data_IF_272502015342
#
_entry.id   IF_272502015342
#
_cell.length_a   1.000
_cell.length_b   1.000
_cell.length_c   1.000
_cell.angle_alpha   90.00
_cell.angle_beta   90.00
_cell.angle_gamma   90.00
#
_symmetry.space_group_name_H-M   'P 1'
#
loop_
_entity.id
_entity.type
_entity.pdbx_description
1 polymer ?
#
# COMPACT_ATOMS: atom_id res chain seq x y z
N UNK A 1 -41.47 7.98 -7.89
CA UNK A 1 -40.36 8.89 -8.10
C UNK A 1 -40.87 9.88 -6.93
N UNK A 2 -40.54 10.16 -5.50
CA UNK A 2 -40.42 10.84 -4.52
C UNK A 2 -38.93 11.24 -4.05
N UNK A 3 -38.33 12.28 -4.72
CA UNK A 3 -36.82 12.17 -4.38
C UNK A 3 -36.92 13.03 -2.75
N UNK A 4 -36.01 11.95 -2.03
CA UNK A 4 -35.92 12.06 -0.45
C UNK A 4 -34.78 13.48 -0.43
N UNK A 5 -35.32 14.35 -1.22
CA UNK A 5 -34.05 15.32 -0.92
C UNK A 5 -34.48 16.60 0.63
N UNK A 6 -34.56 15.78 1.13
CA UNK A 6 -34.81 16.77 2.51
C UNK A 6 -34.08 16.04 3.89
N UNK A 7 -32.88 15.48 3.59
CA UNK A 7 -31.70 15.93 4.54
C UNK A 7 -31.04 17.30 4.54
N UNK A 8 -31.89 18.44 5.02
CA UNK A 8 -30.88 19.50 5.66
C UNK A 8 -29.81 19.39 5.55
N UNK A 9 -29.06 20.32 4.98
CA UNK A 9 -27.15 19.71 4.60
C UNK A 9 -26.93 20.50 5.86
N UNK A 10 -26.84 19.57 6.82
CA UNK A 10 -25.89 19.72 8.51
C UNK A 10 -24.50 20.51 7.92
N UNK A 11 -24.78 21.88 9.06
CA UNK A 11 -23.46 22.60 9.24
C UNK A 11 -22.07 21.75 9.37
N UNK A 12 -21.16 21.35 8.54
CA UNK A 12 -19.92 20.84 9.05
C UNK A 12 -18.99 21.82 9.56
N UNK A 13 -18.68 21.10 10.62
CA UNK A 13 -17.65 22.21 11.53
C UNK A 13 -16.09 20.94 11.38
N UNK A 14 -15.73 22.39 11.73
CA UNK A 14 -14.32 22.30 11.36
C UNK A 14 -13.43 22.45 12.02
N UNK A 15 -12.59 21.88 12.93
CA UNK A 15 -11.72 22.98 13.62
C UNK A 15 -9.98 23.22 12.97
N UNK A 16 -9.64 24.35 12.63
CA UNK A 16 -7.83 24.21 12.14
C UNK A 16 -7.26 24.77 13.50
N UNK A 17 -6.27 23.50 13.10
CA UNK A 17 -5.10 23.59 14.17
C UNK A 17 -3.87 24.14 13.45
N UNK A 18 -3.40 25.26 13.32
CA UNK A 18 -2.47 26.07 12.89
C UNK A 18 -1.93 27.14 13.28
N UNK A 19 -0.66 27.35 13.14
CA UNK A 19 0.05 28.79 14.15
C UNK A 19 0.04 30.02 13.43
N UNK A 20 -0.24 29.81 12.13
CA UNK A 20 0.49 30.65 11.01
C UNK A 20 -1.72 31.29 10.77
N UNK A 21 -1.56 32.32 11.75
CA UNK A 21 -3.46 33.04 11.26
C UNK A 21 -3.21 33.54 9.44
N UNK A 22 -1.85 33.75 9.21
CA UNK A 22 -2.24 33.56 7.47
C UNK A 22 -2.65 32.51 7.04
N UNK A 23 -1.94 31.24 7.45
CA UNK A 23 -2.55 30.09 6.72
C UNK A 23 -3.58 29.30 7.22
N UNK A 24 -4.11 29.68 8.40
CA UNK A 24 -5.45 29.49 8.55
C UNK A 24 -6.38 30.30 7.38
N UNK A 25 -6.02 31.52 7.44
CA UNK A 25 -7.20 32.54 6.79
C UNK A 25 -7.48 31.61 4.92
N UNK A 26 -5.54 31.24 4.40
CA UNK A 26 -5.72 30.30 3.30
C UNK A 26 -6.69 29.21 3.27
N UNK A 27 -6.31 28.31 4.28
CA UNK A 27 -6.85 27.14 4.54
C UNK A 27 -8.90 27.54 4.56
N UNK A 28 -8.91 28.73 5.48
CA UNK A 28 -10.47 29.16 5.78
C UNK A 28 -11.00 29.09 3.68
N UNK A 29 -10.34 30.02 3.14
CA UNK A 29 -10.71 30.28 2.08
C UNK A 29 -10.70 29.26 0.62
N UNK A 30 -9.95 28.22 1.37
CA UNK A 30 -9.81 27.10 0.30
C UNK A 30 -11.45 26.10 0.65
N UNK A 31 -11.63 26.34 1.89
CA UNK A 31 -13.04 25.71 2.78
C UNK A 31 -14.53 26.05 2.09
N UNK A 32 -14.29 27.44 1.49
CA UNK A 32 -15.97 27.84 1.05
C UNK A 32 -16.21 26.86 0.30
N UNK A 33 -15.73 26.34 -0.62
CA UNK A 33 -16.10 25.98 -1.60
C UNK A 33 -16.80 24.29 -1.20
N UNK A 34 -16.91 23.58 0.12
CA UNK A 34 -17.15 22.60 0.67
C UNK A 34 -18.49 22.75 0.73
N UNK A 35 -18.99 23.76 0.81
CA UNK A 35 -20.50 24.48 1.46
C UNK A 35 -20.91 25.10 2.62
N UNK A 36 -21.89 24.65 3.54
CA UNK A 36 -22.09 25.61 4.96
C UNK A 36 -20.98 24.67 5.35
N UNK A 37 -20.41 25.57 6.29
CA UNK A 37 -19.28 25.25 7.36
C UNK A 37 -19.07 25.79 8.14
N UNK A 38 -18.85 25.42 9.28
CA UNK A 38 -18.53 26.25 10.55
C UNK A 38 -17.01 26.07 10.99
N UNK A 39 -16.01 27.43 10.72
CA UNK A 39 -14.44 26.97 11.00
C UNK A 39 -14.18 27.80 12.16
N UNK A 40 -13.64 26.67 13.66
CA UNK A 40 -12.57 27.31 14.28
C UNK A 40 -11.38 26.96 14.51
N UNK A 41 -10.76 27.91 15.00
CA UNK A 41 -9.27 27.78 15.09
C UNK A 41 -8.23 27.72 16.48
N UNK A 42 -7.34 26.93 16.44
CA UNK A 42 -6.65 26.44 17.42
C UNK A 42 -5.25 27.24 16.76
N UNK A 43 -3.99 27.87 17.87
CA UNK A 43 -2.93 28.16 17.43
C UNK A 43 -1.78 27.57 17.98
N UNK A 44 -2.28 26.59 18.80
CA UNK A 44 -1.30 25.57 19.23
C UNK A 44 -1.98 24.41 19.55
N UNK A 45 -1.00 23.05 20.30
CA UNK A 45 -1.43 21.94 20.31
C UNK A 45 -2.34 22.01 21.85
N UNK A 46 -2.28 22.61 22.54
CA UNK A 46 -2.96 23.17 24.06
C UNK A 46 -4.74 23.26 24.08
N UNK A 47 -4.18 24.33 23.06
CA UNK A 47 -5.36 24.76 22.00
C UNK A 47 -6.51 24.55 21.92
N UNK A 48 -6.09 23.84 20.95
CA UNK A 48 -6.82 22.38 19.83
C UNK A 48 -7.30 21.33 20.50
N UNK A 49 -6.60 20.57 21.73
CA UNK A 49 -6.96 20.11 22.54
C UNK A 49 -8.08 20.40 23.47
N UNK A 50 -7.85 21.63 23.96
CA UNK A 50 -9.72 22.18 24.75
C UNK A 50 -10.13 22.48 23.59
N UNK A 51 -10.22 23.08 22.62
CA UNK A 51 -11.22 23.20 21.30
C UNK A 51 -12.18 21.93 21.30
N UNK A 52 -11.62 21.10 20.47
CA UNK A 52 -12.10 19.84 20.84
C UNK A 52 -13.25 19.54 21.66
N UNK A 53 -12.70 19.30 23.07
CA UNK A 53 -14.29 19.40 24.01
C UNK A 53 -15.07 20.18 24.10
N UNK A 54 -15.17 21.45 23.58
CA UNK A 54 -16.11 22.04 23.44
C UNK A 54 -16.69 22.45 22.28
N UNK A 55 -15.86 22.61 20.73
CA UNK A 55 -16.63 22.95 19.43
C UNK A 55 -17.41 21.83 19.08
N UNK A 56 -16.96 20.13 19.35
CA UNK A 56 -17.51 18.98 18.94
C UNK A 56 -17.40 18.90 17.12
N UNK A 57 -15.74 19.23 16.91
CA UNK A 57 -15.60 19.31 15.19
C UNK A 57 -15.91 17.83 14.79
N UNK A 58 -16.54 17.47 13.21
CA UNK A 58 -16.46 17.03 13.05
C UNK A 58 -15.04 15.99 11.77
N UNK A 59 -14.46 17.55 11.80
CA UNK A 59 -13.08 17.43 10.33
C UNK A 59 -12.16 18.32 11.62
N UNK A 60 -10.86 17.54 11.91
CA UNK A 60 -9.61 18.12 12.05
C UNK A 60 -8.97 18.78 10.90
N UNK A 61 -8.47 19.92 10.90
CA UNK A 61 -7.63 20.15 9.73
C UNK A 61 -6.19 20.32 10.70
N UNK A 62 -5.21 19.81 10.67
CA UNK A 62 -3.90 20.14 11.30
C UNK A 62 -2.99 20.42 10.78
N UNK A 63 -1.96 21.27 11.08
CA UNK A 63 -0.90 21.31 10.51
C UNK A 63 0.38 20.73 11.09
N UNK A 64 1.27 20.31 10.47
CA UNK A 64 2.29 19.54 10.70
C UNK A 64 3.37 20.38 11.66
N UNK A 65 3.36 21.09 11.20
CA UNK A 65 4.50 22.16 12.01
C UNK A 65 3.99 23.20 13.33
N UNK A 66 2.59 23.12 13.56
CA UNK A 66 2.36 23.49 14.94
C UNK A 66 2.73 23.11 15.67
N UNK A 67 3.16 24.36 16.75
CA UNK A 67 4.21 24.49 18.35
C UNK A 67 6.05 23.70 17.93
N UNK A 68 6.37 24.19 16.56
CA UNK A 68 7.67 23.35 16.22
C UNK A 68 7.09 22.28 15.59
N UNK A 69 6.18 21.40 15.02
CA UNK A 69 6.90 20.06 14.52
C UNK A 69 6.05 19.37 15.46
N UNK A 70 4.83 19.68 15.90
CA UNK A 70 3.99 18.64 17.13
C UNK A 70 2.75 18.19 16.86
N UNK A 71 2.82 18.55 15.50
CA UNK A 71 1.40 18.24 14.70
C UNK A 71 0.74 16.37 14.85
N UNK A 72 2.50 16.09 14.58
CA UNK A 72 2.25 14.58 14.87
C UNK A 72 1.78 14.26 15.69
N UNK A 73 2.43 14.66 17.38
CA UNK A 73 2.02 14.72 18.71
C UNK A 73 0.77 14.95 19.09
N UNK A 74 0.07 15.55 18.30
CA UNK A 74 -0.62 16.26 18.41
C UNK A 74 -1.97 15.41 17.86
N UNK A 75 -2.31 14.46 16.95
CA UNK A 75 -2.64 13.34 16.64
C UNK A 75 -2.52 12.67 17.17
N UNK A 76 -1.27 12.17 17.87
CA UNK A 76 -1.07 11.10 18.88
C UNK A 76 -1.97 11.05 19.95
N UNK A 77 -1.54 12.40 20.52
CA UNK A 77 -2.75 12.75 21.98
C UNK A 77 -4.21 12.54 21.71
N UNK A 78 -4.80 13.07 20.58
CA UNK A 78 -5.94 13.24 20.57
C UNK A 78 -6.41 11.24 20.30
N UNK A 79 -5.75 10.45 19.42
CA UNK A 79 -5.78 9.26 19.69
C UNK A 79 -5.88 8.24 20.91
N UNK A 80 -4.47 9.10 21.78
CA UNK A 80 -4.60 8.44 22.73
C UNK A 80 -6.19 8.64 23.99
N UNK A 81 -6.65 9.48 23.51
CA UNK A 81 -7.75 10.09 24.51
C UNK A 81 -7.53 11.55 25.23
N UNK A 82 -6.88 12.16 25.53
CA UNK A 82 -6.21 13.16 26.04
C UNK A 82 -7.38 14.55 25.33
N UNK A 83 -8.11 14.15 24.29
CA UNK A 83 -8.80 15.11 24.17
C UNK A 83 -10.13 14.43 24.47
N UNK A 84 -10.50 13.52 25.24
CA UNK A 84 -11.68 12.87 25.55
C UNK A 84 -11.55 11.56 24.86
N UNK A 85 -12.48 10.58 24.96
CA UNK A 85 -12.64 9.35 24.32
C UNK A 85 -12.92 9.39 22.98
N UNK A 86 -14.03 10.08 23.44
CA UNK A 86 -15.26 10.35 21.80
C UNK A 86 -14.27 11.07 20.33
N UNK A 87 -13.02 11.55 20.79
CA UNK A 87 -12.66 11.89 19.37
C UNK A 87 -11.41 11.27 19.24
N UNK A 88 -11.13 10.20 19.70
CA UNK A 88 -10.18 9.07 19.28
C UNK A 88 -10.28 8.69 18.07
N UNK A 89 -11.66 8.78 17.39
CA UNK A 89 -12.12 8.35 15.72
C UNK A 89 -12.71 9.64 15.58
N UNK A 90 -12.16 10.70 15.64
CA UNK A 90 -12.22 12.24 14.80
C UNK A 90 -11.87 12.07 13.40
N UNK A 91 -12.04 12.53 12.32
CA UNK A 91 -11.30 13.08 11.20
C UNK A 91 -10.26 13.71 11.20
N UNK A 92 -9.30 13.53 10.99
CA UNK A 92 -8.11 14.25 10.95
C UNK A 92 -7.08 14.31 9.92
N UNK A 93 -7.08 15.62 9.05
CA UNK A 93 -6.36 15.89 7.70
C UNK A 93 -5.48 16.72 8.38
N UNK A 94 -4.25 16.05 7.96
CA UNK A 94 -2.91 16.68 8.10
C UNK A 94 -2.12 17.56 6.95
N UNK A 95 -1.84 18.98 7.03
CA UNK A 95 -1.39 19.74 6.60
C UNK A 95 -0.10 19.82 6.63
N UNK A 96 1.10 19.83 5.41
CA UNK A 96 2.53 19.61 5.63
C UNK A 96 3.23 20.64 4.32
N UNK A 97 3.64 20.60 4.13
CA UNK A 97 5.35 21.02 2.86
C UNK A 97 6.18 20.07 3.03
N UNK A 98 5.79 19.28 3.91
CA UNK A 98 7.22 18.04 3.57
C UNK A 98 6.38 16.89 1.97
N UNK A 99 6.91 16.83 1.41
CA UNK A 99 6.25 15.65 0.50
C UNK A 99 7.58 14.48 0.20
N UNK A 100 8.18 13.73 0.89
CA UNK A 100 8.84 12.68 1.01
C UNK A 100 8.18 11.29 1.70
N UNK A 101 8.35 10.17 0.73
CA UNK A 101 7.71 8.87 1.35
C UNK A 101 7.43 8.65 2.59
N UNK A 102 8.40 9.03 3.76
CA UNK A 102 9.20 9.18 5.18
C UNK A 102 7.60 9.41 5.73
N UNK A 103 7.78 10.92 5.80
CA UNK A 103 6.70 11.92 6.50
C UNK A 103 5.42 11.19 6.21
N UNK A 104 4.88 10.98 4.85
CA UNK A 104 3.32 9.95 4.48
C UNK A 104 3.45 8.94 5.90
N UNK A 105 4.82 8.31 5.76
CA UNK A 105 4.38 6.88 6.67
C UNK A 105 4.77 7.71 7.89
N UNK A 106 4.86 8.72 8.21
CA UNK A 106 5.07 9.00 9.49
C UNK A 106 3.44 9.18 10.10
N UNK A 107 3.34 10.14 9.18
CA UNK A 107 1.44 10.74 9.28
C UNK A 107 0.70 9.54 9.71
N UNK A 108 0.46 8.47 9.03
CA UNK A 108 0.08 7.17 8.40
C UNK A 108 0.25 6.32 10.05
N UNK A 109 1.24 6.45 9.98
CA UNK A 109 1.58 6.06 11.63
C UNK A 109 1.02 6.36 12.50
N UNK A 110 0.85 8.27 12.90
CA UNK A 110 0.44 8.60 13.98
C UNK A 110 -1.20 8.67 14.28
N UNK A 111 -1.75 8.18 13.00
CA UNK A 111 -3.12 7.76 12.98
C UNK A 111 -3.79 8.72 12.20
N UNK A 112 -3.49 9.80 11.61
CA UNK A 112 -3.94 10.56 10.32
C UNK A 112 -4.71 10.07 9.49
N UNK A 113 -5.96 10.42 9.14
CA UNK A 113 -6.84 10.38 7.91
C UNK A 113 -6.19 10.56 6.71
N UNK A 114 -6.36 11.29 6.52
CA UNK A 114 -5.77 12.20 4.75
C UNK A 114 -4.80 13.18 5.27
N UNK A 115 -3.89 13.62 4.54
CA UNK A 115 -2.62 14.61 4.16
C UNK A 115 -2.91 15.24 2.85
N UNK A 116 -2.18 16.79 3.41
CA UNK A 116 -2.00 17.69 2.04
C UNK A 116 -0.83 18.00 2.00
N UNK A 117 -0.61 18.54 0.80
CA UNK A 117 0.78 18.95 0.85
C UNK A 117 0.05 20.74 0.25
N UNK A 118 1.36 21.25 1.13
CA UNK A 118 1.30 23.12 0.79
C UNK A 118 2.46 23.26 -0.31
N UNK A 119 1.75 24.22 -1.47
CA UNK A 119 0.52 24.50 -1.73
C UNK A 119 -0.64 23.78 -2.19
N UNK A 120 -1.25 24.01 -1.90
CA UNK A 120 -3.07 23.34 -2.22
C UNK A 120 -4.19 23.93 -2.90
N UNK A 121 -4.51 23.49 -3.91
CA UNK A 121 -5.74 24.17 -4.19
C UNK A 121 -7.32 23.67 -3.68
N UNK A 122 -8.12 24.75 -3.99
CA UNK A 122 -9.55 24.56 -3.52
C UNK A 122 -10.06 22.75 -3.64
N UNK A 123 -9.50 22.40 -4.93
CA UNK A 123 -10.36 20.77 -5.73
C UNK A 123 -9.43 20.22 -4.25
N UNK A 124 -8.47 20.41 -3.94
CA UNK A 124 -7.34 19.60 -3.71
C UNK A 124 -8.17 19.25 -1.54
N UNK A 125 -7.98 20.23 -1.32
CA UNK A 125 -8.92 20.12 -0.23
C UNK A 125 -10.12 19.29 0.26
N UNK A 126 -10.99 19.97 -1.05
CA UNK A 126 -11.99 19.21 -1.16
C UNK A 126 -12.25 17.94 -1.69
N UNK A 127 -12.00 17.46 -2.24
CA UNK A 127 -11.37 16.25 -2.18
C UNK A 127 -10.98 15.21 -1.03
N UNK A 128 -10.00 15.80 -0.38
CA UNK A 128 -9.77 15.11 0.96
C UNK A 128 -10.97 15.62 2.37
N UNK A 129 -11.69 16.29 2.23
CA UNK A 129 -12.71 16.74 3.23
C UNK A 129 -13.83 15.73 2.38
N UNK A 130 -14.07 15.30 1.56
CA UNK A 130 -15.02 14.43 1.12
C UNK A 130 -14.99 12.96 1.22
N UNK A 131 -13.93 12.69 0.84
CA UNK A 131 -12.70 11.72 1.18
C UNK A 131 -13.19 10.81 2.83
N UNK A 132 -12.83 11.46 3.99
CA UNK A 132 -13.38 11.48 5.33
C UNK A 132 -14.51 11.64 5.50
N UNK A 133 -15.76 12.04 5.08
CA UNK A 133 -16.63 12.59 5.29
C UNK A 133 -17.56 11.22 4.82
N UNK A 134 -17.42 11.17 3.64
CA UNK A 134 -17.72 9.48 2.95
C UNK A 134 -17.60 8.08 2.84
N UNK A 135 -16.60 8.32 3.20
CA UNK A 135 -15.85 6.64 3.81
C UNK A 135 -14.59 6.76 5.04
N UNK A 136 -15.37 6.62 6.07
CA UNK A 136 -15.15 6.51 6.89
C UNK A 136 -14.10 4.90 7.29
N UNK A 137 -13.28 5.09 7.55
CA UNK A 137 -12.42 4.04 7.13
C UNK A 137 -12.55 2.65 9.21
N UNK A 138 -12.40 1.98 8.59
CA UNK A 138 -12.34 0.82 10.38
C UNK A 138 -11.13 1.17 11.04
N UNK A 139 -11.68 1.42 12.04
CA UNK A 139 -10.64 2.12 13.54
C UNK A 139 -10.03 1.14 13.76
N UNK A 140 -8.92 1.21 13.75
CA UNK A 140 -7.84 0.01 14.44
C UNK A 140 -7.22 0.32 15.64
N UNK A 141 -7.24 -0.65 16.33
CA UNK A 141 -6.89 -0.19 18.40
C UNK A 141 -5.97 -1.52 18.26
N UNK A 142 -5.05 -1.25 18.62
CA UNK A 142 -3.60 -2.13 18.70
C UNK A 142 -2.57 -1.47 19.51
N UNK A 143 -1.91 -2.54 20.65
CA UNK A 143 -0.49 -2.12 21.51
C UNK A 143 -0.08 -1.21 20.66
N UNK A 144 0.51 -1.22 19.42
CA UNK A 144 1.41 -0.51 18.67
C UNK A 144 0.60 0.77 17.86
N UNK A 145 -0.80 1.06 17.33
CA UNK A 145 -1.19 1.56 16.77
C UNK A 145 -2.85 1.78 16.73
N UNK A 146 -2.75 3.29 17.10
CA UNK A 146 -4.63 3.37 17.23
C UNK A 146 -4.60 4.25 15.99
N UNK A 147 -6.05 4.16 15.34
CA UNK A 147 -5.95 4.91 14.16
C UNK A 147 -6.59 4.58 13.03
N UNK A 148 -7.25 5.36 11.88
CA UNK A 148 -7.89 4.37 11.54
C UNK A 148 -7.15 3.30 10.31
N UNK A 149 -7.84 2.42 9.41
CA UNK A 149 -7.27 1.31 8.75
C UNK A 149 -5.57 1.72 7.73
N UNK A 150 -4.68 1.34 7.85
CA UNK A 150 -3.66 1.67 7.19
C UNK A 150 -4.04 1.12 5.50
N UNK A 151 -4.68 -0.06 5.44
CA UNK A 151 -4.78 -0.88 4.17
C UNK A 151 -5.91 0.50 3.61
N UNK A 152 -5.88 0.96 2.37
CA UNK A 152 -6.94 2.14 1.47
C UNK A 152 -8.01 1.63 0.39
N UNK A 153 -7.21 0.32 -0.24
CA UNK A 153 -7.98 -0.47 -0.30
C UNK A 153 -8.51 -2.07 -0.26
N UNK A 154 -9.53 -1.63 0.38
CA UNK A 154 -9.51 -3.05 1.00
C UNK A 154 -9.92 -4.40 0.24
N UNK A 155 -9.95 -4.35 -0.89
CA UNK A 155 -10.01 -5.17 -1.63
C UNK A 155 -9.04 -5.35 -2.67
N UNK A 156 -7.78 -4.41 -2.59
CA UNK A 156 -6.65 -4.64 -3.12
C UNK A 156 -5.44 -5.27 -2.04
N UNK A 157 -5.60 -4.67 -1.25
CA UNK A 157 -4.64 -5.39 0.08
C UNK A 157 -5.72 -5.97 0.85
N UNK A 158 -6.48 -6.78 0.44
CA UNK A 158 -6.96 -8.01 1.13
C UNK A 158 -5.78 -8.84 1.31
N UNK A 159 -5.41 -9.43 2.76
CA UNK A 159 -4.67 -10.36 2.92
C UNK A 159 -5.56 -11.78 3.35
N UNK A 160 -5.31 -12.98 2.60
CA UNK A 160 -6.43 -13.68 3.40
C UNK A 160 -5.80 -14.90 4.06
N UNK A 161 -4.73 -14.07 4.27
CA UNK A 161 -3.12 -15.38 4.69
C UNK A 161 -3.96 -15.64 5.93
N UNK A 162 -2.42 -16.41 6.63
CA UNK A 162 -2.63 -16.94 8.58
C UNK A 162 -2.37 -16.07 9.29
N UNK A 163 -2.23 -14.38 9.22
CA UNK A 163 -2.31 -13.35 9.79
C UNK A 163 -3.12 -12.62 9.47
N UNK A 164 -4.33 -12.55 8.51
CA UNK A 164 -5.33 -11.87 8.90
C UNK A 164 -6.07 -11.37 10.14
N UNK A 165 -6.27 -10.19 10.23
CA UNK A 165 -7.21 -10.05 11.40
C UNK A 165 -8.67 -11.08 11.41
N UNK A 166 -8.85 -11.51 12.55
CA UNK A 166 -10.11 -12.15 13.02
C UNK A 166 -11.10 -11.55 12.38
N UNK A 167 -11.52 -9.94 12.30
CA UNK A 167 -13.07 -9.68 11.86
C UNK A 167 -12.44 -8.84 10.62
N UNK A 168 -11.42 -9.29 9.79
CA UNK A 168 -11.34 -9.16 8.27
C UNK A 168 -12.17 -9.65 7.19
N UNK A 169 -13.24 -9.64 6.40
CA UNK A 169 -14.02 -10.52 5.82
C UNK A 169 -12.71 -11.39 5.06
N UNK A 170 -13.12 -12.91 4.94
CA UNK A 170 -12.06 -13.49 4.18
C UNK A 170 -12.84 -13.94 2.95
N UNK A 171 -12.06 -13.74 1.95
CA UNK A 171 -12.12 -14.43 0.52
C UNK A 171 -12.63 -15.81 0.69
N UNK A 172 -13.61 -16.43 0.60
CA UNK A 172 -13.62 -17.84 0.12
C UNK A 172 -13.47 -18.61 -0.99
N UNK A 173 -12.76 -17.90 -1.82
CA UNK A 173 -12.21 -18.39 -3.03
C UNK A 173 -10.71 -18.46 -2.88
N UNK A 174 -10.42 -17.36 -1.68
CA UNK A 174 -8.65 -17.55 -1.62
C UNK A 174 -7.93 -19.03 -1.37
N UNK A 175 -6.64 -18.92 -1.80
CA UNK A 175 -5.65 -20.22 -1.14
C UNK A 175 -5.93 -20.71 0.03
N UNK A 176 -5.80 -22.26 0.18
CA UNK A 176 -5.56 -22.55 1.71
C UNK A 176 -4.68 -21.81 2.01
N UNK A 177 -4.48 -21.65 3.41
CA UNK A 177 -3.33 -20.94 4.40
C UNK A 177 -2.07 -21.57 4.13
N UNK A 178 -1.64 -22.86 3.59
CA UNK A 178 -0.85 -23.50 3.83
C UNK A 178 -0.01 -23.47 1.63
N UNK A 179 -1.36 -23.24 0.91
CA UNK A 179 -0.48 -23.05 -0.66
C UNK A 179 -0.57 -21.34 0.08
N UNK A 180 -1.02 -20.25 0.30
CA UNK A 180 -0.80 -18.96 0.31
C UNK A 180 0.91 -19.09 1.05
N UNK A 181 1.20 -19.68 1.90
CA UNK A 181 2.59 -19.55 2.59
C UNK A 181 3.28 -20.32 1.66
N UNK A 182 3.39 -21.28 1.07
CA UNK A 182 4.28 -21.53 0.10
C UNK A 182 4.44 -20.56 -1.04
N UNK A 183 3.04 -20.19 -1.41
CA UNK A 183 3.63 -19.18 -2.63
C UNK A 183 4.28 -17.70 -2.12
N UNK A 184 3.96 -17.55 -0.64
CA UNK A 184 5.28 -16.55 -0.39
C UNK A 184 6.30 -16.69 -0.12
N UNK A 185 6.70 -18.05 0.05
CA UNK A 185 8.47 -18.84 -0.08
C UNK A 185 8.73 -19.06 -1.68
N UNK A 186 7.82 -19.09 -2.89
CA UNK A 186 8.07 -18.84 -4.04
C UNK A 186 8.43 -17.91 -4.43
N UNK A 187 7.92 -16.43 -4.09
CA UNK A 187 8.65 -14.92 -4.12
C UNK A 187 9.58 -14.57 -3.73
N UNK A 188 10.15 -15.13 -2.13
CA UNK A 188 10.71 -15.39 -1.27
C UNK A 188 12.21 -15.59 -2.36
N UNK A 189 12.51 -16.88 -2.90
CA UNK A 189 13.11 -17.20 -4.04
C UNK A 189 13.24 -17.06 -5.54
N UNK A 190 12.69 -16.27 -6.07
CA UNK A 190 12.46 -15.01 -6.89
C UNK A 190 13.52 -13.98 -6.27
N UNK A 191 12.79 -13.41 -5.06
CA UNK A 191 13.79 -12.59 -4.48
C UNK A 191 15.64 -13.06 -4.67
N UNK A 192 15.82 -14.03 -4.22
CA UNK A 192 17.20 -14.44 -3.99
C UNK A 192 17.93 -14.61 -5.33
N UNK A 193 17.00 -15.43 -5.79
CA UNK A 193 17.55 -15.31 -7.72
C UNK A 193 17.87 -14.20 -8.41
N UNK A 194 16.92 -12.99 -8.01
CA UNK A 194 17.50 -11.61 -8.46
C UNK A 194 18.93 -10.92 -7.46
N UNK A 195 18.60 -11.07 -6.28
CA UNK A 195 20.30 -11.10 -5.85
C UNK A 195 21.20 -11.49 -6.02
N UNK A 196 21.28 -13.10 -6.72
CA UNK A 196 22.28 -14.14 -7.11
C UNK A 196 22.90 -13.00 -8.42
N UNK A 197 22.28 -12.95 -9.24
CA UNK A 197 22.00 -12.63 -10.90
C UNK A 197 22.70 -11.19 -10.32
N UNK A 198 22.33 -10.27 -9.61
CA UNK A 198 23.19 -9.15 -9.95
C UNK A 198 24.65 -9.10 -9.43
N UNK A 199 24.83 -10.27 -8.24
CA UNK A 199 26.10 -10.73 -7.89
C UNK A 199 27.00 -11.35 -8.67
N UNK A 200 26.42 -11.59 -10.20
CA UNK A 200 27.21 -12.75 -10.68
C UNK A 200 28.30 -12.56 -11.62
N UNK A 201 29.36 -12.72 -11.58
CA UNK A 201 30.73 -12.05 -12.75
C UNK A 201 30.84 -13.07 -14.10
N UNK A 202 31.26 -12.91 -15.09
CA UNK A 202 31.43 -13.67 -16.26
C UNK A 202 32.43 -14.48 -15.49
N UNK A 203 32.18 -15.89 -16.26
CA UNK A 203 33.00 -17.26 -15.80
C UNK A 203 32.62 -17.55 -14.38
N UNK A 204 32.08 -17.04 -13.94
CA UNK A 204 31.53 -17.65 -12.37
C UNK A 204 30.70 -19.12 -12.34
N UNK A 205 31.62 -20.49 -12.59
CA UNK A 205 30.82 -21.37 -12.68
C UNK A 205 30.41 -22.07 -11.45
N UNK A 206 30.46 -21.18 -10.09
CA UNK A 206 30.31 -21.29 -9.05
C UNK A 206 28.56 -20.91 -8.54
N UNK A 207 28.94 -19.81 -8.66
CA UNK A 207 27.60 -18.59 -8.71
C UNK A 207 26.45 -19.48 -9.96
N UNK A 208 27.07 -19.56 -10.91
CA UNK A 208 25.89 -20.25 -12.07
C UNK A 208 25.41 -21.78 -11.18
N UNK A 209 26.32 -22.31 -10.46
CA UNK A 209 25.65 -23.93 -9.84
C UNK A 209 24.47 -23.05 -8.45
N UNK A 210 25.15 -22.30 -7.73
CA UNK A 210 24.36 -22.01 -7.21
C UNK A 210 22.76 -21.36 -7.43
N UNK A 211 22.98 -20.49 -8.33
CA UNK A 211 21.37 -19.73 -9.09
C UNK A 211 20.62 -21.02 -9.63
N UNK A 212 21.31 -22.26 -10.12
CA UNK A 212 20.41 -23.37 -10.84
C UNK A 212 20.05 -24.46 -9.89
N UNK A 213 20.61 -24.75 -8.62
CA UNK A 213 20.79 -24.79 -7.69
C UNK A 213 18.97 -24.34 -6.64
N UNK A 214 19.33 -23.28 -6.29
CA UNK A 214 17.89 -22.11 -6.42
C UNK A 214 16.56 -22.07 -7.26
N UNK A 215 17.28 -22.62 -8.27
CA UNK A 215 15.82 -22.54 -9.22
C UNK A 215 15.42 -24.23 -9.06
N UNK A 216 16.27 -24.71 -9.10
CA UNK A 216 15.58 -26.42 -8.71
C UNK A 216 14.92 -26.33 -7.65
N UNK A 217 15.01 -25.67 -6.56
CA UNK A 217 14.52 -26.14 -4.53
C UNK A 217 13.25 -24.72 -5.18
N UNK A 218 13.29 -23.98 -6.25
CA UNK A 218 11.85 -23.72 -6.57
C UNK A 218 10.97 -24.31 -7.03
N UNK A 219 11.19 -25.02 -8.46
CA UNK A 219 10.74 -25.86 -9.06
C UNK A 219 9.99 -26.60 -8.04
N UNK A 220 10.97 -27.45 -7.33
CA UNK A 220 10.68 -28.49 -6.35
C UNK A 220 9.43 -28.16 -5.36
N UNK A 221 9.45 -26.82 -4.99
CA UNK A 221 8.45 -26.25 -4.16
C UNK A 221 7.27 -25.70 -5.02
N UNK A 222 6.82 -25.81 -6.28
CA UNK A 222 6.44 -25.69 -7.31
C UNK A 222 5.72 -26.91 -7.25
N UNK A 223 5.79 -27.91 -7.59
CA UNK A 223 5.62 -29.17 -7.75
C UNK A 223 4.88 -30.19 -6.34
N UNK A 224 5.62 -29.59 -4.92
CA UNK A 224 4.88 -30.10 -3.85
C UNK A 224 3.13 -29.38 -3.42
N UNK A 225 3.36 -28.06 -4.34
CA UNK A 225 2.06 -27.12 -4.42
C UNK A 225 0.96 -27.71 -5.29
N UNK A 226 1.13 -28.56 -6.31
CA UNK A 226 0.23 -29.56 -7.15
C UNK A 226 -0.06 -27.98 -8.12
N UNK A 227 0.31 -27.03 -8.55
CA UNK A 227 0.33 -25.82 -8.56
C UNK A 227 1.02 -26.26 -10.58
N UNK A 228 0.09 -26.75 -11.34
CA UNK A 228 0.87 -26.83 -12.78
C UNK A 228 1.49 -26.04 -13.66
N UNK A 229 0.42 -24.28 -13.45
CA UNK A 229 0.96 -23.29 -14.11
C UNK A 229 2.36 -22.95 -13.57
N UNK A 230 2.07 -22.29 -11.97
CA UNK A 230 3.68 -22.21 -11.38
C UNK A 230 4.61 -23.08 -11.70
N UNK A 231 4.57 -24.71 -11.69
CA UNK A 231 5.47 -25.35 -12.04
C UNK A 231 5.89 -25.40 -13.28
N UNK A 232 5.16 -25.34 -14.30
CA UNK A 232 5.71 -25.08 -15.66
C UNK A 232 6.46 -23.82 -15.95
N UNK A 233 5.81 -22.79 -15.34
CA UNK A 233 7.04 -21.89 -15.67
C UNK A 233 8.24 -21.90 -14.43
N UNK A 234 8.55 -22.42 -13.63
CA UNK A 234 9.79 -22.40 -12.75
C UNK A 234 10.25 -23.41 -13.37
N UNK A 235 9.52 -24.60 -13.57
CA UNK A 235 10.52 -26.01 -14.59
C UNK A 235 11.29 -25.18 -15.98
N UNK A 236 10.35 -24.51 -16.35
CA UNK A 236 10.92 -23.51 -17.65
C UNK A 236 12.20 -22.80 -17.75
N UNK A 237 12.20 -22.54 -16.28
CA UNK A 237 13.44 -21.22 -15.95
C UNK A 237 14.58 -22.10 -15.72
N UNK A 238 14.13 -23.00 -14.57
CA UNK A 238 15.16 -24.20 -14.13
C UNK A 238 15.69 -24.94 -15.31
N UNK A 239 15.06 -25.00 -16.62
CA UNK A 239 15.75 -25.70 -17.52
C UNK A 239 16.41 -24.96 -18.68
N UNK A 240 15.71 -23.57 -18.36
CA UNK A 240 16.80 -22.04 -19.48
C UNK A 240 18.27 -21.93 -18.90
N UNK A 241 17.96 -22.48 -17.63
CA UNK A 241 19.57 -22.30 -16.81
C UNK A 241 20.74 -23.44 -16.82
N UNK A 242 20.04 -24.06 -16.76
CA UNK A 242 20.49 -26.02 -16.84
C UNK A 242 21.22 -25.87 -18.21
N UNK A 243 20.34 -25.52 -19.38
CA UNK A 243 20.56 -25.92 -20.24
C UNK A 243 21.46 -24.52 -21.31
N UNK A 244 21.86 -23.57 -20.40
CA UNK A 244 23.26 -22.63 -20.64
C UNK A 244 24.17 -23.33 -20.60
N UNK A 245 24.26 -23.43 -18.92
CA UNK A 245 25.58 -24.27 -18.82
C UNK A 245 26.81 -23.34 -17.74
N UNK A 246 27.40 -23.99 -17.42
CA UNK A 246 28.67 -23.04 -16.27
C UNK A 246 29.33 -21.84 -17.64
N UNK A 247 29.65 -22.25 -18.76
CA UNK A 247 30.50 -21.26 -19.03
C UNK A 247 29.63 -20.25 -20.08
N UNK A 248 28.48 -20.10 -19.91
CA UNK A 248 27.61 -19.55 -21.40
C UNK A 248 27.47 -18.07 -20.61
N UNK A 249 26.86 -16.99 -21.30
CA UNK A 249 26.44 -15.88 -20.87
C UNK A 249 24.70 -15.94 -20.98
N UNK A 250 24.22 -15.93 -19.59
CA UNK A 250 22.72 -15.70 -19.24
C UNK A 250 22.31 -14.41 -20.07
N UNK A 251 21.25 -15.04 -20.82
CA UNK A 251 20.53 -13.67 -21.12
C UNK A 251 19.63 -12.65 -20.32
N UNK A 252 19.67 -12.08 -19.31
CA UNK A 252 18.89 -11.34 -18.32
C UNK A 252 17.85 -11.28 -18.54
N UNK A 253 17.30 -10.71 -20.06
CA UNK A 253 16.35 -10.57 -19.71
C UNK A 253 15.29 -11.83 -20.14
N UNK A 254 15.59 -13.14 -20.59
CA UNK A 254 14.90 -14.29 -20.49
C UNK A 254 14.75 -14.70 -19.19
N UNK A 255 15.83 -14.22 -18.27
CA UNK A 255 15.31 -14.87 -16.95
C UNK A 255 14.71 -13.93 -16.22
N UNK A 256 14.85 -12.12 -16.40
CA UNK A 256 13.80 -11.30 -15.91
C UNK A 256 12.54 -12.23 -16.05
N UNK A 257 12.23 -11.71 -17.60
CA UNK A 257 10.96 -12.42 -17.63
C UNK A 257 10.28 -13.64 -17.19
N UNK A 258 10.78 -14.27 -16.56
CA UNK A 258 10.61 -15.47 -16.39
C UNK A 258 10.26 -15.30 -14.58
N UNK A 259 10.99 -14.52 -14.08
CA UNK A 259 10.88 -13.49 -12.27
C UNK A 259 9.78 -13.63 -12.52
N UNK A 260 9.13 -12.49 -13.16
CA UNK A 260 8.35 -11.47 -12.99
C UNK A 260 7.14 -12.36 -13.01
N UNK A 261 6.90 -13.19 -13.85
CA UNK A 261 5.99 -14.16 -14.36
C UNK A 261 5.49 -14.89 -13.77
N UNK A 262 6.31 -15.98 -12.69
CA UNK A 262 6.45 -16.48 -11.75
C UNK A 262 5.86 -15.66 -10.28
N UNK A 263 6.50 -14.74 -10.33
CA UNK A 263 6.09 -13.68 -8.77
C UNK A 263 4.67 -13.43 -9.57
N UNK A 264 4.54 -13.36 -10.28
CA UNK A 264 2.67 -12.39 -10.86
C UNK A 264 2.09 -14.09 -10.74
N UNK A 265 2.07 -14.98 -10.79
CA UNK A 265 1.62 -16.80 -10.88
C UNK A 265 1.22 -16.75 -8.87
N UNK A 266 2.29 -16.54 -8.54
CA UNK A 266 2.57 -16.73 -6.92
C UNK A 266 1.60 -15.35 -6.36
N UNK A 267 1.32 -14.73 -6.86
CA UNK A 267 0.33 -13.32 -6.34
C UNK A 267 -1.38 -13.61 -6.67
N UNK A 268 -1.64 -14.23 -7.66
CA UNK A 268 -2.60 -13.97 -8.18
C UNK A 268 -3.18 -15.62 -7.42
N UNK A 269 -4.51 -15.74 -7.24
CA UNK A 269 -4.99 -16.96 -6.17
C UNK A 269 -5.50 -17.86 -7.32
N UNK A 270 -5.43 -19.56 -7.06
CA UNK A 270 -5.44 -20.93 -8.01
C UNK A 270 -6.74 -20.55 -8.57
N UNK A 271 -7.74 -19.80 -8.00
CA UNK A 271 -9.24 -19.93 -8.48
C UNK A 271 -9.53 -19.06 -9.97
N UNK A 272 -9.04 -17.62 -10.18
CA UNK A 272 -8.21 -17.27 -11.04
C UNK A 272 -7.65 -17.62 -11.90
N UNK A 273 -8.09 -18.80 -12.87
CA UNK A 273 -7.36 -19.90 -13.70
C UNK A 273 -6.73 -19.02 -14.84
N UNK A 274 -8.17 -18.75 -15.43
CA UNK A 274 -8.36 -17.84 -16.82
C UNK A 274 -6.68 -16.67 -16.96
N UNK A 275 -6.83 -15.95 -16.03
CA UNK A 275 -5.61 -14.96 -15.65
C UNK A 275 -4.10 -15.40 -15.57
N UNK A 276 -3.86 -16.71 -14.55
CA UNK A 276 -3.23 -17.06 -14.56
C UNK A 276 -2.53 -18.14 -15.80
N UNK A 277 -3.68 -18.30 -16.87
CA UNK A 277 -2.89 -18.95 -17.88
C UNK A 277 -2.73 -17.94 -18.92
N UNK A 278 -3.34 -16.36 -18.67
CA UNK A 278 -2.74 -15.60 -19.74
C UNK A 278 -1.66 -15.15 -19.42
N UNK A 279 -0.82 -15.28 -18.13
CA UNK A 279 0.54 -14.98 -17.56
C UNK A 279 1.30 -15.86 -18.26
N UNK A 280 1.65 -17.54 -18.22
CA UNK A 280 2.03 -17.99 -18.71
C UNK A 280 2.11 -18.45 -20.21
N UNK A 281 1.17 -17.70 -20.95
CA UNK A 281 0.89 -17.70 -22.37
C UNK A 281 1.86 -16.95 -22.86
N UNK A 282 1.92 -15.42 -22.10
CA UNK A 282 2.64 -13.99 -22.15
C UNK A 282 3.89 -14.36 -22.18
N UNK A 283 4.14 -15.09 -21.27
CA UNK A 283 5.73 -15.81 -20.63
C UNK A 283 6.44 -16.62 -21.76
N UNK A 284 6.21 -17.61 -22.34
CA UNK A 284 6.35 -18.19 -23.36
C UNK A 284 6.61 -17.52 -24.48
N UNK A 285 5.89 -16.58 -25.49
CA UNK A 285 6.01 -15.59 -26.17
C UNK A 285 7.15 -14.41 -25.53
N UNK A 286 7.09 -14.04 -24.89
CA UNK A 286 8.09 -12.88 -24.55
C UNK A 286 9.27 -14.03 -24.27
N UNK A 287 9.50 -15.36 -23.84
CA UNK A 287 11.12 -15.92 -23.75
C UNK A 287 11.58 -16.30 -25.28
N UNK A 288 10.59 -16.80 -26.05
CA UNK A 288 10.62 -17.14 -27.91
C UNK A 288 11.33 -15.58 -28.39
N UNK A 289 10.77 -14.47 -28.01
CA UNK A 289 10.93 -13.40 -28.23
C UNK A 289 12.13 -12.83 -28.07
N UNK A 290 12.68 -12.98 -26.91
CA UNK A 290 13.82 -12.76 -26.60
C UNK A 290 15.17 -13.53 -26.81
N UNK A 291 15.00 -14.74 -27.24
CA UNK A 291 15.48 -16.02 -27.32
C UNK A 291 16.11 -15.23 -29.19
N UNK A 292 15.32 -14.83 -29.79
CA UNK A 292 15.26 -14.88 -30.92
C UNK A 292 16.16 -13.72 -31.47
N UNK A 293 15.62 -12.70 -30.75
CA UNK A 293 16.61 -11.45 -30.69
C UNK A 293 17.89 -11.76 -30.06
N UNK A 294 18.17 -12.08 -28.93
CA UNK A 294 19.67 -12.56 -29.43
C UNK A 294 20.54 -13.74 -29.83
N UNK A 295 19.87 -14.17 -31.16
CA UNK A 295 20.16 -14.79 -31.66
C UNK A 295 20.57 -14.01 -33.11
N UNK A 296 19.95 -12.82 -32.95
CA UNK A 296 20.09 -12.08 -34.41
C UNK A 296 21.48 -10.97 -34.03
N UNK A 297 22.11 -10.90 -32.84
CA UNK A 297 23.03 -9.99 -32.37
C UNK A 297 24.53 -11.12 -32.32
N UNK A 298 24.47 -11.99 -32.36
CA UNK A 298 25.35 -12.79 -32.28
C UNK A 298 26.22 -13.31 -33.83
#
# INVERSE_FOLDING_TARGET
MLTDDTAEKAVLRILIADGSAFQRRLTTEALRSVGRVQIDYAENVEQCLMALSYSHPDILIADWDIDEGAGLTLVRRIRAGDAGQGFRKLAIIMVTTGNNAGDVRRARNAGVDEFILRPFSTQTILKRVTAVRGRRRDFVESTRYVGPCRRRRAAEDAYDGPRRRLFDSSDKNADAPDVQIRKGLARMYCERIGVLLRALQPGDATAIRDLCLTCGQLSALAGDMKDRLLMSATSSLFNYIKGVGAEAQLNLGVVQAHLDSIVQLAELPNHQVEIRQTVTQQLSVMVTKKLRQSGQAA
#
